data_IF_804783531390
#
_entry.id   IF_804783531390
#
_cell.length_a   1.000
_cell.length_b   1.000
_cell.length_c   1.000
_cell.angle_alpha   90.00
_cell.angle_beta   90.00
_cell.angle_gamma   90.00
#
_symmetry.space_group_name_H-M   'P 1'
#
loop_
_entity.id
_entity.type
_entity.pdbx_description
1 polymer ?
#
# COMPACT_ATOMS: atom_id res chain seq x y z
N UNK A 1 8.28 17.08 -37.32
CA UNK A 1 8.57 16.63 -35.72
C UNK A 1 9.07 17.40 -34.75
N UNK A 2 8.21 18.40 -33.95
CA UNK A 2 8.50 19.23 -33.29
C UNK A 2 9.27 18.57 -31.50
N UNK A 3 10.83 19.26 -32.03
CA UNK A 3 11.84 18.91 -31.00
C UNK A 3 10.71 19.05 -29.55
N UNK A 4 10.32 18.16 -28.89
CA UNK A 4 9.72 18.27 -27.53
C UNK A 4 11.31 18.45 -26.26
N UNK A 5 12.07 19.28 -27.25
CA UNK A 5 13.50 19.06 -25.95
C UNK A 5 12.14 19.88 -24.68
N UNK A 6 11.98 18.93 -23.90
CA UNK A 6 12.18 19.00 -22.47
C UNK A 6 13.00 20.15 -22.19
N UNK A 7 12.86 21.90 -21.95
CA UNK A 7 12.90 22.81 -21.76
C UNK A 7 13.35 22.73 -19.73
N UNK A 8 14.50 22.67 -19.40
CA UNK A 8 14.87 22.65 -17.87
C UNK A 8 13.60 23.30 -17.19
N UNK A 9 12.57 22.52 -16.62
CA UNK A 9 11.65 22.66 -16.08
C UNK A 9 11.75 24.71 -15.19
N UNK A 10 11.71 25.56 -15.73
CA UNK A 10 11.89 26.79 -15.28
C UNK A 10 10.70 27.31 -14.84
N UNK A 11 9.67 26.45 -14.13
CA UNK A 11 8.82 26.90 -13.41
C UNK A 11 9.71 27.87 -11.70
N UNK A 12 10.98 27.54 -12.10
CA UNK A 12 11.39 27.72 -10.12
C UNK A 12 12.66 28.94 -10.94
N UNK A 13 12.69 28.99 -12.48
CA UNK A 13 13.55 29.84 -13.17
C UNK A 13 13.02 31.46 -12.63
N UNK A 14 13.91 32.51 -12.41
CA UNK A 14 13.91 34.00 -12.52
C UNK A 14 13.08 34.59 -13.46
N UNK A 15 13.33 34.13 -14.18
CA UNK A 15 13.42 34.64 -15.68
C UNK A 15 11.60 34.76 -16.22
N UNK A 16 10.86 34.05 -15.43
CA UNK A 16 9.24 34.19 -16.08
C UNK A 16 8.50 34.71 -15.08
N UNK A 17 7.20 35.55 -15.92
CA UNK A 17 6.62 36.30 -14.92
C UNK A 17 5.67 35.30 -13.90
N UNK A 18 5.38 36.29 -13.27
CA UNK A 18 4.02 35.32 -11.96
C UNK A 18 2.92 35.17 -12.87
N UNK A 19 2.26 35.50 -13.70
CA UNK A 19 1.63 34.64 -14.89
C UNK A 19 2.15 33.44 -15.55
N UNK A 20 3.04 33.62 -16.35
CA UNK A 20 3.57 32.55 -16.83
C UNK A 20 3.65 31.09 -16.11
N UNK A 21 4.48 31.26 -14.45
CA UNK A 21 4.62 30.48 -13.46
C UNK A 21 3.06 30.17 -13.00
N UNK A 22 2.39 30.82 -13.00
CA UNK A 22 0.90 30.15 -12.89
C UNK A 22 0.37 28.99 -13.78
N UNK A 23 0.44 29.93 -14.88
CA UNK A 23 -0.34 28.94 -16.16
C UNK A 23 0.43 27.44 -16.31
N UNK A 24 2.03 27.67 -16.39
CA UNK A 24 2.34 25.95 -15.98
C UNK A 24 2.62 25.18 -14.93
N UNK A 25 2.35 25.58 -13.98
CA UNK A 25 1.58 25.06 -12.62
C UNK A 25 0.26 24.46 -13.02
N UNK A 26 -0.58 25.12 -13.43
CA UNK A 26 -2.20 24.93 -13.76
C UNK A 26 -2.05 23.51 -14.57
N UNK A 27 -0.91 23.41 -15.81
CA UNK A 27 -1.04 22.26 -16.44
C UNK A 27 -0.33 21.42 -15.96
N UNK A 28 0.64 21.41 -15.40
CA UNK A 28 1.38 20.49 -14.46
C UNK A 28 0.04 19.89 -13.26
N UNK A 29 -0.42 20.66 -12.45
CA UNK A 29 -1.49 20.34 -11.98
C UNK A 29 -2.63 19.40 -12.58
N UNK A 30 -2.80 19.75 -13.52
CA UNK A 30 -4.07 19.40 -13.91
C UNK A 30 -2.89 17.51 -14.72
N UNK A 31 -2.40 17.64 -15.40
CA UNK A 31 -1.46 16.42 -15.57
C UNK A 31 -1.12 15.67 -14.63
N UNK A 32 -1.29 16.06 -13.43
CA UNK A 32 -0.81 15.28 -12.07
C UNK A 32 -1.78 14.88 -11.51
N UNK A 33 -3.28 15.46 -11.96
CA UNK A 33 -4.76 15.15 -11.31
C UNK A 33 -4.86 13.78 -11.94
N UNK A 34 -4.78 13.63 -13.33
CA UNK A 34 -4.82 12.73 -13.86
C UNK A 34 -4.04 11.21 -14.21
N UNK A 35 -2.79 11.90 -13.65
CA UNK A 35 -1.60 10.76 -13.29
C UNK A 35 -2.22 9.92 -11.62
N UNK A 36 -2.18 10.76 -10.94
CA UNK A 36 -3.06 10.41 -9.34
C UNK A 36 -4.27 9.73 -9.61
N UNK A 37 -5.19 9.84 -10.45
CA UNK A 37 -6.31 9.40 -10.44
C UNK A 37 -6.37 7.78 -11.38
N UNK A 38 -5.11 7.80 -12.30
CA UNK A 38 -5.00 6.54 -13.50
C UNK A 38 -4.18 5.63 -12.37
N UNK A 39 -3.35 6.14 -11.41
CA UNK A 39 -2.47 5.39 -10.83
C UNK A 39 -2.57 5.07 -9.48
N UNK A 40 -3.63 5.59 -8.58
CA UNK A 40 -4.44 5.50 -7.53
C UNK A 40 -3.08 6.40 -6.41
N UNK A 41 -2.27 6.92 -6.50
CA UNK A 41 -1.18 7.82 -5.74
C UNK A 41 -2.22 9.15 -4.98
N UNK A 42 -3.36 8.77 -4.18
CA UNK A 42 -3.63 9.93 -3.64
C UNK A 42 -4.92 8.58 -2.57
N UNK A 43 -5.03 8.71 -0.97
CA UNK A 43 -5.68 8.45 -0.06
C UNK A 43 -7.11 9.34 0.03
N UNK A 44 -7.91 8.70 0.89
CA UNK A 44 -9.31 9.81 0.84
C UNK A 44 -8.98 9.40 2.38
N UNK A 45 -8.83 10.26 3.10
CA UNK A 45 -8.73 10.11 4.86
C UNK A 45 -9.89 11.48 5.07
N UNK A 46 -11.04 10.81 5.61
CA UNK A 46 -11.96 11.89 6.27
C UNK A 46 -12.88 12.61 4.49
N UNK A 47 -12.83 12.11 4.15
CA UNK A 47 -13.82 12.88 3.20
C UNK A 47 -12.65 13.82 2.58
N UNK A 48 -11.13 14.10 2.70
CA UNK A 48 -10.21 14.48 2.10
C UNK A 48 -8.92 13.60 1.06
N UNK A 49 -8.46 14.24 -0.23
CA UNK A 49 -7.84 13.51 -0.96
C UNK A 49 -6.39 13.90 -0.35
N UNK A 50 -5.33 12.84 -0.49
CA UNK A 50 -4.01 13.25 0.35
C UNK A 50 -3.13 12.45 -0.49
N UNK A 51 -2.12 13.22 -1.25
CA UNK A 51 -1.14 12.55 -2.02
C UNK A 51 -0.09 11.76 -1.20
N UNK A 52 -0.18 10.71 -2.05
CA UNK A 52 0.89 9.67 -0.84
C UNK A 52 2.72 10.59 -1.64
N UNK A 53 3.77 9.45 -1.17
CA UNK A 53 4.81 10.18 -1.37
C UNK A 53 5.25 9.89 -2.75
N UNK A 54 4.69 8.65 -3.03
CA UNK A 54 4.67 8.04 -4.83
C UNK A 54 4.34 9.07 -5.05
N UNK A 55 3.00 9.53 -4.95
CA UNK A 55 2.59 10.76 -6.16
C UNK A 55 3.53 12.35 -5.92
N UNK A 56 3.93 12.57 -5.02
CA UNK A 56 4.82 13.57 -4.44
C UNK A 56 5.86 13.33 -5.11
N UNK A 57 6.71 12.09 -5.12
CA UNK A 57 7.84 11.89 -6.21
C UNK A 57 7.62 12.09 -7.51
N UNK A 58 6.56 11.25 -8.23
CA UNK A 58 5.94 11.33 -9.86
C UNK A 58 6.13 13.46 -9.91
N UNK A 59 4.92 14.23 -9.19
CA UNK A 59 5.23 15.62 -9.25
C UNK A 59 6.63 16.27 -9.45
N UNK A 60 7.33 15.56 -8.34
CA UNK A 60 9.02 16.27 -7.90
C UNK A 60 9.77 15.86 -9.66
N UNK A 61 9.50 14.58 -10.12
CA UNK A 61 10.17 14.03 -11.31
C UNK A 61 9.37 15.26 -12.51
N UNK A 62 8.39 15.26 -12.55
CA UNK A 62 7.73 16.11 -13.79
C UNK A 62 8.30 17.47 -13.61
N UNK A 63 8.82 18.08 -12.34
CA UNK A 63 9.38 19.33 -11.71
C UNK A 63 10.95 19.44 -12.28
N UNK A 64 11.29 18.09 -12.83
CA UNK A 64 13.04 18.02 -13.31
C UNK A 64 13.66 18.26 -11.42
N UNK A 65 13.15 17.91 -10.90
CA UNK A 65 13.53 17.60 -9.20
C UNK A 65 13.67 16.27 -8.56
N UNK A 66 14.44 15.62 -7.75
CA UNK A 66 14.94 14.67 -7.03
C UNK A 66 15.10 14.47 -6.07
N UNK A 67 14.36 14.03 -5.13
CA UNK A 67 14.78 13.12 -3.61
C UNK A 67 16.19 12.41 -3.47
N UNK A 68 16.81 13.16 -2.69
CA UNK A 68 18.21 12.55 -1.74
C UNK A 68 18.15 12.28 -0.14
N UNK A 69 18.07 11.14 -0.33
CA UNK A 69 18.63 10.86 1.55
C UNK A 69 20.22 11.36 1.75
N UNK A 70 19.91 11.78 2.67
CA UNK A 70 21.53 12.71 3.09
C UNK A 70 21.89 12.16 4.07
N UNK A 71 20.85 11.22 5.27
CA UNK A 71 21.23 10.16 5.95
C UNK A 71 19.99 9.61 6.70
N UNK A 72 20.21 8.56 7.85
CA UNK A 72 18.69 7.80 8.07
C UNK A 72 19.73 6.82 9.60
N UNK A 73 19.40 7.96 10.60
CA UNK A 73 19.80 7.18 11.98
C UNK A 73 19.08 6.96 12.62
N UNK A 74 19.20 5.83 13.77
CA UNK A 74 18.68 5.45 14.36
C UNK A 74 18.73 6.43 15.97
N UNK A 75 17.54 6.31 16.47
CA UNK A 75 16.97 7.48 17.71
C UNK A 75 16.56 5.94 18.93
N UNK A 76 17.03 6.43 19.96
CA UNK A 76 16.20 6.04 21.76
C UNK A 76 15.43 6.12 22.17
N UNK A 77 15.30 7.33 21.90
CA UNK A 77 13.74 7.90 22.78
C UNK A 77 13.29 9.07 21.76
N UNK A 78 12.20 8.76 21.10
CA UNK A 78 11.22 7.42 21.09
C UNK A 78 11.99 6.61 20.18
N UNK A 79 12.31 5.42 20.49
CA UNK A 79 12.82 3.71 19.82
C UNK A 79 12.75 4.05 18.11
N UNK A 80 12.90 4.40 17.60
CA UNK A 80 13.27 4.59 16.46
C UNK A 80 13.89 4.83 14.86
N UNK A 81 13.87 5.67 13.85
CA UNK A 81 14.77 5.97 12.73
C UNK A 81 14.38 7.37 12.54
N UNK A 82 15.44 8.57 12.40
CA UNK A 82 15.29 9.40 12.24
C UNK A 82 16.01 9.86 10.29
N UNK A 83 15.39 10.31 9.76
CA UNK A 83 15.59 10.76 8.42
C UNK A 83 15.77 12.02 7.98
N UNK A 84 16.52 12.34 6.99
CA UNK A 84 16.97 13.54 6.37
C UNK A 84 16.97 13.60 4.66
N UNK A 85 16.44 14.29 4.30
CA UNK A 85 15.83 14.43 3.19
C UNK A 85 16.05 15.93 2.22
N UNK A 86 16.84 15.52 0.80
CA UNK A 86 17.00 17.13 0.40
C UNK A 86 16.44 16.92 -0.90
N UNK A 87 15.37 17.79 -1.55
CA UNK A 87 14.82 17.70 -2.55
C UNK A 87 16.20 18.46 -3.41
N UNK A 88 16.58 18.56 -4.82
CA UNK A 88 17.26 18.98 -5.77
C UNK A 88 17.06 19.10 -7.03
N UNK A 89 17.80 20.05 -7.87
CA UNK A 89 17.51 20.49 -8.73
C UNK A 89 19.10 20.67 -9.64
N UNK A 90 19.65 19.91 -10.70
CA UNK A 90 20.64 19.78 -10.65
C UNK A 90 21.43 19.51 -9.38
N UNK A 91 22.60 20.55 -8.95
CA UNK A 91 23.27 20.89 -7.94
C UNK A 91 22.69 21.70 -7.05
N UNK A 92 21.41 22.63 -7.18
CA UNK A 92 21.02 22.77 -6.13
C UNK A 92 19.71 22.47 -5.03
N UNK A 93 19.95 22.69 -4.02
CA UNK A 93 18.85 22.54 -3.20
C UNK A 93 17.73 22.81 -2.77
N UNK A 94 16.71 22.57 -3.30
CA UNK A 94 15.45 23.68 -3.03
C UNK A 94 14.72 23.55 -1.60
N UNK A 95 14.88 21.99 -0.89
CA UNK A 95 14.10 22.22 -0.04
C UNK A 95 14.85 20.75 0.77
N UNK A 96 14.79 20.70 2.41
CA UNK A 96 15.70 19.95 3.48
C UNK A 96 14.56 19.50 4.55
N UNK A 97 14.36 18.55 4.36
CA UNK A 97 13.06 18.07 5.71
C UNK A 97 13.77 16.73 6.56
N UNK A 98 13.08 16.67 7.77
CA UNK A 98 13.89 15.61 8.54
C UNK A 98 12.11 15.03 8.94
N UNK A 99 12.14 13.60 8.92
CA UNK A 99 11.03 13.00 9.74
C UNK A 99 11.37 11.81 10.37
N UNK A 100 10.55 11.70 11.93
CA UNK A 100 10.74 10.66 12.74
C UNK A 100 9.60 9.51 12.03
N UNK A 101 10.32 8.17 11.93
CA UNK A 101 9.65 7.25 12.66
C UNK A 101 9.63 6.17 13.64
N UNK A 102 9.10 6.10 14.48
CA UNK A 102 8.46 5.05 15.53
C UNK A 102 8.50 3.50 15.23
N UNK A 103 8.76 2.79 16.53
CA UNK A 103 8.43 1.29 16.01
C UNK A 103 6.91 1.39 16.92
N UNK A 104 5.64 0.83 16.08
CA UNK A 104 4.33 0.34 16.63
C UNK A 104 3.69 0.42 15.16
N UNK A 105 2.23 0.17 15.93
CA UNK A 105 1.14 -0.25 14.99
C UNK A 105 1.74 -1.30 13.63
N UNK A 106 1.81 -0.86 12.49
CA UNK A 106 2.07 -1.94 11.39
C UNK A 106 3.65 -1.95 11.22
N UNK A 107 4.35 -1.10 11.44
CA UNK A 107 5.94 -0.52 11.38
C UNK A 107 6.72 -1.38 12.88
N UNK A 108 6.43 -2.93 12.51
CA UNK A 108 7.65 -3.91 13.51
C UNK A 108 8.33 -4.11 13.14
N UNK A 109 8.57 -4.15 11.90
CA UNK A 109 10.56 -4.38 11.76
C UNK A 109 11.24 -3.04 11.78
N UNK A 110 12.80 -3.66 12.02
CA UNK A 110 13.67 -2.06 11.90
C UNK A 110 13.43 -1.82 10.78
N UNK A 111 13.52 -2.58 9.10
CA UNK A 111 13.46 -2.23 7.66
C UNK A 111 12.03 -1.17 7.49
N UNK A 112 10.51 -1.57 8.34
CA UNK A 112 9.85 -1.15 7.95
C UNK A 112 10.03 0.25 8.47
N UNK A 113 10.28 0.69 9.72
CA UNK A 113 10.47 2.05 10.15
C UNK A 113 11.65 2.35 9.57
N UNK A 114 13.00 2.24 9.19
CA UNK A 114 13.76 2.65 8.55
C UNK A 114 13.37 3.01 7.02
N UNK A 115 12.69 2.29 6.51
CA UNK A 115 11.92 3.23 4.97
C UNK A 115 11.43 4.33 5.33
N UNK A 116 10.04 3.97 6.25
CA UNK A 116 8.98 4.90 6.84
C UNK A 116 9.41 6.00 7.08
N UNK A 117 10.73 6.61 7.70
CA UNK A 117 11.46 7.19 8.23
C UNK A 117 11.94 8.13 7.08
N UNK A 118 12.51 7.84 6.02
CA UNK A 118 12.84 8.20 5.01
C UNK A 118 11.33 8.47 3.77
N UNK A 119 10.54 8.35 3.84
CA UNK A 119 9.35 8.18 2.75
C UNK A 119 8.62 9.23 3.23
N UNK A 120 8.61 9.55 4.74
CA UNK A 120 8.00 10.85 5.18
C UNK A 120 8.92 11.92 5.16
N UNK A 121 10.23 12.06 5.24
CA UNK A 121 11.23 12.97 4.71
C UNK A 121 11.15 13.39 3.86
N UNK A 122 11.01 12.40 2.52
CA UNK A 122 10.60 13.00 1.26
C UNK A 122 9.27 13.52 1.24
N UNK A 123 8.49 13.17 1.33
CA UNK A 123 6.94 13.56 1.59
C UNK A 123 7.08 14.78 2.12
N UNK A 124 7.94 15.64 2.88
CA UNK A 124 7.72 16.46 3.36
C UNK A 124 8.77 17.37 2.79
N UNK A 125 10.18 16.93 2.49
CA UNK A 125 10.62 18.09 1.87
C UNK A 125 9.82 18.42 0.33
N UNK A 126 9.13 17.71 -0.43
CA UNK A 126 8.60 18.04 -1.74
C UNK A 126 7.49 19.04 -1.27
N UNK A 127 6.58 18.67 0.32
CA UNK A 127 5.78 19.34 0.33
C UNK A 127 6.28 21.15 0.53
N UNK A 128 7.33 21.36 1.09
CA UNK A 128 8.24 22.63 1.35
C UNK A 128 7.80 23.31 -0.08
N UNK A 129 8.69 22.11 -0.91
CA UNK A 129 8.40 22.88 -2.34
C UNK A 129 7.17 23.47 -3.17
N UNK A 130 6.47 22.28 -3.09
CA UNK A 130 5.39 22.12 -4.42
C UNK A 130 4.31 22.11 -3.57
N UNK A 131 3.77 22.17 -2.37
CA UNK A 131 2.51 22.22 -1.89
C UNK A 131 1.35 22.86 -2.64
N UNK A 132 2.12 24.18 -3.05
CA UNK A 132 1.06 25.09 -3.84
C UNK A 132 0.48 24.72 -5.31
N UNK A 133 1.46 23.60 -5.78
CA UNK A 133 0.70 22.59 -7.47
C UNK A 133 0.02 21.95 -6.56
N UNK A 134 -0.36 21.49 -5.68
CA UNK A 134 -0.76 20.03 -5.07
C UNK A 134 -2.04 21.00 -5.07
N UNK A 135 -2.31 21.96 -4.18
CA UNK A 135 -3.42 22.62 -3.99
C UNK A 135 -4.12 22.88 -4.70
N UNK A 136 -3.35 23.28 -6.01
CA UNK A 136 -4.22 23.71 -7.69
C UNK A 136 -4.40 22.93 -8.44
N UNK A 137 -3.93 21.02 -7.65
CA UNK A 137 -4.61 20.30 -8.25
C UNK A 137 -5.40 19.20 -7.94
N UNK A 138 -6.22 20.35 -6.53
CA UNK A 138 -7.27 19.77 -6.07
C UNK A 138 -7.25 19.10 -4.71
N UNK A 139 -5.90 18.62 -4.16
CA UNK A 139 -5.35 17.77 -2.85
C UNK A 139 -5.09 18.17 -2.03
N UNK A 140 -5.13 17.82 -0.82
CA UNK A 140 -4.69 18.37 0.33
C UNK A 140 -3.11 18.33 0.51
N UNK A 141 -2.11 19.67 0.67
CA UNK A 141 -1.16 19.72 0.37
C UNK A 141 0.00 18.74 1.49
N UNK A 142 -0.46 18.53 2.61
CA UNK A 142 0.04 17.47 3.39
C UNK A 142 0.30 16.03 2.78
N UNK A 143 1.20 15.22 2.72
CA UNK A 143 1.55 13.71 2.60
C UNK A 143 0.70 13.09 3.22
N UNK A 144 -0.15 11.87 2.74
CA UNK A 144 -0.90 11.29 3.39
C UNK A 144 -0.47 10.30 4.43
N UNK A 145 1.27 10.42 4.26
CA UNK A 145 2.28 9.90 5.45
C UNK A 145 2.22 10.69 6.39
N UNK A 146 1.95 11.80 6.25
CA UNK A 146 2.15 12.65 7.97
C UNK A 146 1.07 12.94 8.59
N UNK A 147 -0.07 11.94 7.85
CA UNK A 147 -1.46 12.42 8.43
C UNK A 147 -1.52 11.18 9.73
N UNK A 148 -1.50 11.34 10.74
CA UNK A 148 -1.67 11.07 12.10
C UNK A 148 -3.00 9.61 11.67
N UNK A 149 -2.79 8.24 11.66
CA UNK A 149 -3.85 7.43 11.21
C UNK A 149 -4.78 7.40 12.11
N UNK A 150 -6.12 8.04 11.94
CA UNK A 150 -7.14 7.34 12.32
C UNK A 150 -7.19 5.61 11.71
N UNK A 151 -6.89 4.83 12.40
CA UNK A 151 -6.43 3.19 11.97
C UNK A 151 -6.64 3.56 10.51
N UNK A 152 -5.64 2.56 9.46
CA UNK A 152 -5.39 2.25 8.49
C UNK A 152 -6.23 1.52 7.91
N UNK A 153 -7.56 1.08 8.85
CA UNK A 153 -9.02 0.02 8.11
C UNK A 153 -9.33 1.39 7.49
N UNK A 154 -9.53 2.31 7.26
CA UNK A 154 -10.24 3.18 5.86
C UNK A 154 -9.81 3.91 4.98
N UNK A 155 -8.49 3.80 5.07
CA UNK A 155 -7.53 4.35 3.92
C UNK A 155 -7.26 3.47 2.50
N UNK A 156 -7.46 1.90 2.85
CA UNK A 156 -7.28 0.92 1.79
C UNK A 156 -8.48 0.52 1.56
N UNK A 157 -9.77 1.01 0.66
CA UNK A 157 -10.33 0.59 0.05
C UNK A 157 -9.88 0.24 -1.50
N UNK A 158 -8.12 -0.37 -1.58
CA UNK A 158 -8.28 -1.57 -2.60
C UNK A 158 -9.78 -2.16 -2.10
N UNK A 159 -10.47 -2.04 -2.83
CA UNK A 159 -11.84 -3.22 -2.99
C UNK A 159 -10.73 -4.56 -2.90
N UNK A 160 -10.25 -4.70 -1.18
CA UNK A 160 -9.79 -5.93 -0.91
C UNK A 160 -11.12 -6.91 -1.35
N UNK A 161 -10.90 -7.63 -2.08
CA UNK A 161 -11.92 -8.71 -2.71
C UNK A 161 -12.69 -9.06 -1.63
N UNK A 162 -14.22 -8.24 -1.57
CA UNK A 162 -14.67 -8.16 -0.87
C UNK A 162 -14.60 -9.45 0.48
N UNK A 163 -13.92 -9.37 0.98
CA UNK A 163 -14.18 -10.06 2.67
C UNK A 163 -15.61 -9.93 2.82
N UNK A 164 -16.74 -10.59 2.32
CA UNK A 164 -17.89 -10.63 2.58
C UNK A 164 -18.00 -10.65 4.21
N UNK A 165 -17.46 -9.48 5.08
CA UNK A 165 -18.14 -8.85 6.39
C UNK A 165 -19.34 -9.67 6.45
N UNK A 166 -19.25 -10.57 6.87
CA UNK A 166 -20.48 -11.18 7.44
C UNK A 166 -21.72 -11.80 6.46
N UNK A 167 -21.49 -12.03 5.69
CA UNK A 167 -21.54 -12.98 4.56
C UNK A 167 -21.78 -14.45 5.46
N UNK A 168 -23.13 -14.71 5.59
CA UNK A 168 -23.16 -16.50 5.93
C UNK A 168 -22.46 -16.74 5.37
N UNK A 169 -21.12 -17.51 5.95
CA UNK A 169 -20.24 -18.39 5.82
C UNK A 169 -21.34 -20.04 5.42
N UNK A 170 -21.24 -20.17 4.30
CA UNK A 170 -22.02 -21.40 3.69
C UNK A 170 -21.79 -22.18 4.75
N UNK A 171 -22.85 -22.89 5.29
CA UNK A 171 -23.09 -23.82 6.07
C UNK A 171 -22.10 -24.61 6.03
N UNK A 172 -21.38 -25.52 6.95
CA UNK A 172 -19.73 -26.60 6.98
C UNK A 172 -20.21 -27.56 5.57
N UNK A 173 -21.42 -28.20 5.79
CA UNK A 173 -21.67 -29.06 5.27
C UNK A 173 -21.78 -28.31 3.40
N UNK A 174 -22.53 -27.65 3.50
CA UNK A 174 -22.62 -27.21 1.75
C UNK A 174 -21.61 -26.74 1.27
N UNK A 175 -20.32 -26.04 2.31
CA UNK A 175 -18.94 -25.76 1.62
C UNK A 175 -17.95 -26.97 1.49
N UNK A 176 -18.18 -28.44 2.37
CA UNK A 176 -18.20 -29.52 2.38
C UNK A 176 -17.95 -30.08 1.05
N UNK A 177 -19.71 -29.98 0.77
CA UNK A 177 -20.21 -30.77 -0.42
C UNK A 177 -19.63 -29.88 -2.06
N UNK A 178 -19.14 -28.54 -1.70
CA UNK A 178 -19.06 -27.72 -3.19
C UNK A 178 -17.10 -28.09 -2.99
N UNK A 179 -16.46 -28.93 -2.21
CA UNK A 179 -15.06 -29.03 -1.96
C UNK A 179 -15.75 -30.55 -2.66
N UNK A 180 -16.44 -30.99 -2.25
CA UNK A 180 -16.13 -32.20 -2.64
C UNK A 180 -16.44 -32.51 -4.34
N UNK A 181 -17.51 -31.46 -4.75
CA UNK A 181 -17.65 -31.30 -6.51
C UNK A 181 -16.54 -30.92 -7.11
N UNK A 182 -15.50 -29.66 -6.62
CA UNK A 182 -13.96 -29.35 -7.12
C UNK A 182 -13.10 -30.75 -7.21
N UNK A 183 -13.04 -31.41 -6.75
CA UNK A 183 -12.45 -32.92 -5.97
C UNK A 183 -12.77 -33.86 -7.32
N UNK A 184 -13.94 -34.04 -7.44
CA UNK A 184 -14.68 -34.79 -8.34
C UNK A 184 -14.34 -34.38 -9.87
N UNK A 185 -14.64 -33.03 -10.07
CA UNK A 185 -14.21 -32.60 -11.81
C UNK A 185 -12.53 -32.27 -11.37
N UNK A 186 -11.51 -32.23 -10.74
CA UNK A 186 -9.97 -32.17 -10.93
C UNK A 186 -9.81 -33.73 -10.96
N UNK A 187 -10.40 -35.13 -11.06
CA UNK A 187 -10.20 -36.23 -10.63
C UNK A 187 -9.35 -36.74 -9.76
N UNK A 188 -9.48 -35.85 -8.58
CA UNK A 188 -8.73 -35.66 -7.41
C UNK A 188 -9.49 -37.21 -6.39
N UNK A 189 -9.09 -38.13 -5.80
CA UNK A 189 -9.63 -39.13 -5.07
C UNK A 189 -10.69 -38.22 -3.85
N UNK A 190 -12.12 -38.52 -3.53
CA UNK A 190 -12.53 -37.62 -2.60
C UNK A 190 -11.96 -38.67 -1.50
N UNK A 191 -11.62 -38.50 -0.36
CA UNK A 191 -11.06 -38.57 1.38
C UNK A 191 -10.69 -37.24 1.97
N UNK A 192 -10.79 -37.99 3.13
CA UNK A 192 -11.15 -36.28 4.68
C UNK A 192 -9.32 -36.19 4.65
N UNK A 193 -8.60 -36.21 3.80
CA UNK A 193 -7.39 -35.85 3.79
C UNK A 193 -7.51 -34.72 2.64
N UNK A 194 -8.01 -34.91 1.50
CA UNK A 194 -8.19 -34.44 0.28
C UNK A 194 -8.55 -32.91 0.62
N UNK A 195 -9.93 -33.23 1.16
CA UNK A 195 -11.26 -32.28 1.69
C UNK A 195 -10.71 -31.18 3.08
N UNK A 196 -9.64 -31.57 3.66
CA UNK A 196 -8.79 -30.96 4.77
C UNK A 196 -7.85 -29.99 4.06
N UNK A 197 -6.73 -30.58 3.20
CA UNK A 197 -6.04 -30.04 2.36
C UNK A 197 -6.80 -28.58 1.44
N UNK A 198 -7.59 -28.80 0.94
CA UNK A 198 -8.54 -28.55 0.02
C UNK A 198 -8.79 -26.85 0.50
N UNK A 199 -9.57 -27.13 1.60
CA UNK A 199 -10.26 -26.13 2.51
C UNK A 199 -9.21 -25.22 3.10
N UNK A 200 -7.38 -25.89 3.48
CA UNK A 200 -6.63 -25.32 3.75
C UNK A 200 -6.18 -24.23 2.70
N UNK A 201 -6.06 -24.98 1.28
CA UNK A 201 -6.10 -23.79 0.66
C UNK A 201 -6.60 -23.00 0.25
N UNK A 202 -8.08 -23.11 0.51
CA UNK A 202 -9.20 -21.38 0.52
C UNK A 202 -8.91 -21.03 1.42
N UNK A 203 -7.99 -21.57 2.49
CA UNK A 203 -7.18 -20.15 4.02
C UNK A 203 -6.32 -19.30 3.40
N UNK A 204 -5.66 -20.57 2.68
CA UNK A 204 -4.42 -19.26 1.85
C UNK A 204 -4.72 -18.42 0.69
N UNK A 205 -5.75 -19.05 0.07
CA UNK A 205 -6.06 -17.64 -1.10
C UNK A 205 -7.44 -16.97 -0.25
N UNK A 206 -7.41 -16.50 1.02
CA UNK A 206 -8.11 -15.71 1.81
C UNK A 206 -9.71 -16.31 1.44
N UNK A 207 -10.71 -17.07 0.70
CA UNK A 207 -11.35 -17.34 0.35
C UNK A 207 -12.42 -17.66 1.79
N UNK A 208 -11.29 -18.32 2.83
CA UNK A 208 -12.26 -18.80 4.31
C UNK A 208 -11.36 -18.58 5.20
N UNK A 209 -11.61 -18.09 6.61
CA UNK A 209 -11.10 -17.70 7.62
C UNK A 209 -10.43 -19.43 8.33
N UNK A 210 -9.41 -19.34 9.19
CA UNK A 210 -8.40 -20.39 9.55
C UNK A 210 -9.72 -21.10 11.00
N UNK A 211 -10.88 -20.52 11.55
CA UNK A 211 -11.71 -20.42 11.97
C UNK A 211 -12.60 -21.60 11.72
N UNK A 212 -13.23 -21.13 10.30
CA UNK A 212 -13.94 -21.84 9.43
C UNK A 212 -13.44 -23.07 9.02
N UNK A 213 -12.31 -23.29 8.55
CA UNK A 213 -11.41 -24.27 8.50
C UNK A 213 -11.32 -25.39 9.74
N UNK A 214 -10.98 -24.50 10.98
CA UNK A 214 -11.14 -25.62 11.61
C UNK A 214 -12.71 -26.27 12.20
N UNK A 215 -13.52 -25.89 11.32
CA UNK A 215 -14.91 -26.26 11.92
C UNK A 215 -14.84 -27.15 10.83
N UNK A 216 -14.39 -26.95 9.19
CA UNK A 216 -14.70 -28.02 8.43
C UNK A 216 -13.53 -29.32 9.03
N UNK A 217 -12.39 -29.42 9.71
CA UNK A 217 -11.83 -30.39 9.92
C UNK A 217 -12.71 -31.27 11.22
N UNK A 218 -13.21 -30.15 12.01
CA UNK A 218 -14.30 -30.87 12.89
C UNK A 218 -15.21 -31.80 12.72
N UNK A 219 -16.17 -31.23 11.72
CA UNK A 219 -16.95 -32.21 10.93
C UNK A 219 -16.59 -33.21 9.70
N UNK A 220 -15.30 -33.04 9.33
CA UNK A 220 -14.55 -34.06 8.59
C UNK A 220 -14.01 -35.23 9.47
N UNK A 221 -13.79 -35.40 10.94
CA UNK A 221 -13.82 -35.99 11.97
C UNK A 221 -14.60 -36.90 12.31
N UNK A 222 -15.68 -35.96 12.44
CA UNK A 222 -17.07 -36.75 13.00
C UNK A 222 -17.62 -36.92 11.86
N UNK A 223 -17.58 -36.90 10.51
CA UNK A 223 -18.41 -37.94 9.43
C UNK A 223 -18.00 -38.07 8.14
N UNK A 224 -16.30 -38.04 8.10
CA UNK A 224 -15.92 -38.90 7.22
C UNK A 224 -15.62 -40.45 7.96
N UNK A 225 -15.43 -41.29 7.31
CA UNK A 225 -14.93 -42.83 7.49
C UNK A 225 -13.34 -42.67 7.71
N UNK A 226 -13.16 -43.59 8.57
CA UNK A 226 -11.39 -43.20 8.70
C UNK A 226 -10.84 -44.41 7.96
N UNK A 227 -9.58 -43.42 7.13
CA UNK A 227 -8.69 -43.80 6.30
C UNK A 227 -8.44 -45.26 6.94
N UNK A 228 -8.37 -46.56 5.94
CA UNK A 228 -8.40 -47.96 6.15
C UNK A 228 -6.71 -48.29 6.10
N UNK A 229 -5.57 -47.35 6.21
CA UNK A 229 -4.40 -46.77 6.51
C UNK A 229 -3.51 -46.33 7.56
N UNK A 230 -4.72 -45.62 8.31
CA UNK A 230 -3.98 -45.19 9.48
C UNK A 230 -3.70 -45.99 10.56
N UNK A 231 -3.16 -47.16 10.88
CA UNK A 231 -2.78 -47.87 11.34
C UNK A 231 -1.05 -48.04 11.53
N UNK A 232 -0.94 -47.67 10.39
CA UNK A 232 1.22 -48.12 10.52
C UNK A 232 1.74 -47.36 10.41
N UNK A 233 1.56 -46.41 10.99
CA UNK A 233 2.49 -44.95 11.17
C UNK A 233 2.89 -44.38 12.90
N UNK A 234 2.74 -45.41 13.60
CA UNK A 234 2.74 -45.37 15.44
C UNK A 234 4.29 -46.10 15.52
N UNK A 235 4.89 -46.77 14.48
CA UNK A 235 5.99 -48.05 15.83
C UNK A 235 6.96 -47.74 14.31
N UNK A 236 8.25 -46.65 14.48
CA UNK A 236 9.11 -46.20 14.23
C UNK A 236 10.26 -45.52 15.37
#
# INVERSE_FOLDING_TARGET
MADIMLRDSDILSKDYSFKDKISVATEVATTLTEVIQTQGLAVNIQGNNYVTAEGWNCLGTMLGTYAQTEFVEPISKPKGYKARVSIKQGDNVLATAEAIATFGGFQKTPQAVYSMAQTRAMGKAYRMCFSWIVKLAGFQPTPAEEMEHPTFNDAYTVEEPVFKTALELPNVEDFINDLICELKEDNNEVNKRNIIRCSWSKVTSKEITEEFHHEVVSWCKANCPQDPNQGMEESI
#
